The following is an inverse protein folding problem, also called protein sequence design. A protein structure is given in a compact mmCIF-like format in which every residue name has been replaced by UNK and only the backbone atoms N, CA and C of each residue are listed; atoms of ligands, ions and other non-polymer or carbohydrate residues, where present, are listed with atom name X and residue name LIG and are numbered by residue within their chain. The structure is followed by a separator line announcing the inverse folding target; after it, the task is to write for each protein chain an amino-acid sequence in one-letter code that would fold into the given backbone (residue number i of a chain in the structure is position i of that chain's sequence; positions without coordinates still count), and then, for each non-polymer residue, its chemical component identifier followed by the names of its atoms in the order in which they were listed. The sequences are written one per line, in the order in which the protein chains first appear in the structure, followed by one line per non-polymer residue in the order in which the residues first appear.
data_IF_145932846543
#
_entry.id   IF_145932846543
#
_cell.length_a   1.000
_cell.length_b   1.000
_cell.length_c   1.000
_cell.angle_alpha   90.00
_cell.angle_beta   90.00
_cell.angle_gamma   90.00
#
_symmetry.space_group_name_H-M   'P 1'
#
loop_
_entity.id
_entity.type
_entity.pdbx_description
1 polymer ?
#
# COMPACT_ATOMS: atom_id res chain seq x y z
N UNK A 1 4.63 2.27 11.09
CA UNK A 1 3.96 2.18 9.91
C UNK A 1 2.38 1.57 9.63
N UNK A 2 1.28 2.35 9.00
CA UNK A 2 0.32 1.98 9.32
C UNK A 2 -0.42 1.70 8.11
N UNK A 3 -1.05 0.30 8.24
CA UNK A 3 -1.14 -0.82 7.25
C UNK A 3 -3.00 -0.64 7.36
N UNK A 4 -3.20 -0.31 5.91
CA UNK A 4 -5.22 -0.58 5.90
C UNK A 4 -5.55 -2.20 5.14
N UNK A 5 -6.12 -2.54 5.01
CA UNK A 5 -6.55 -3.62 4.29
C UNK A 5 -8.44 -4.12 4.27
N UNK A 6 -8.36 -4.44 3.65
CA UNK A 6 -9.92 -5.04 2.94
C UNK A 6 -10.82 -3.71 3.00
N UNK A 7 -10.21 -3.10 2.15
CA UNK A 7 -11.24 -1.53 1.89
C UNK A 7 -11.76 -2.02 0.63
N UNK A 8 -13.18 -1.56 0.67
CA UNK A 8 -14.34 -1.36 -0.81
C UNK A 8 -13.69 -0.64 -1.48
N UNK A 9 -13.39 0.37 -1.59
CA UNK A 9 -12.74 1.62 -2.59
C UNK A 9 -10.88 1.86 -2.45
N UNK A 10 -10.26 1.07 -3.38
CA UNK A 10 -8.89 1.01 -3.69
C UNK A 10 -8.15 2.26 -3.87
N UNK A 11 -8.69 3.69 -3.07
CA UNK A 11 -8.33 5.08 -4.00
C UNK A 11 -7.95 5.92 -2.02
N UNK A 12 -6.92 5.71 -1.90
CA UNK A 12 -6.69 6.99 -0.58
C UNK A 12 -6.63 8.34 -0.90
N UNK A 13 -6.88 9.64 -0.19
CA UNK A 13 -6.02 10.79 -0.78
C UNK A 13 -5.65 11.36 0.53
N UNK A 14 -4.35 11.66 0.67
CA UNK A 14 -3.79 12.32 1.07
C UNK A 14 -3.58 14.04 1.29
N UNK A 15 -4.06 14.97 2.23
CA UNK A 15 -4.20 16.07 2.11
C UNK A 15 -3.48 16.94 3.44
N UNK A 16 -2.55 18.09 2.93
CA UNK A 16 -1.70 19.05 3.77
C UNK A 16 -3.29 19.04 4.53
N UNK A 17 -2.62 19.67 5.29
CA UNK A 17 -4.09 20.35 6.62
C UNK A 17 -3.30 22.13 6.89
N UNK A 18 -2.51 22.37 5.59
CA UNK A 18 -1.86 23.86 6.18
C UNK A 18 -1.52 24.40 4.40
N UNK A 19 -2.24 23.34 3.57
CA UNK A 19 -2.27 23.95 2.23
C UNK A 19 -3.68 23.43 1.61
N UNK A 20 -3.55 23.71 0.39
CA UNK A 20 -4.99 22.67 -0.66
C UNK A 20 -4.30 21.90 -1.56
N UNK A 21 -3.00 21.50 -1.49
CA UNK A 21 -2.44 20.31 -2.12
C UNK A 21 -2.52 18.97 -1.34
N UNK A 22 -2.60 18.13 -1.43
CA UNK A 22 -2.17 16.67 -1.90
C UNK A 22 -1.68 16.07 -2.87
N UNK A 23 -2.41 14.64 -2.63
CA UNK A 23 -2.37 13.17 -3.64
C UNK A 23 -3.10 12.13 -3.79
N UNK A 24 -3.81 12.09 -4.92
CA UNK A 24 -4.84 10.95 -4.42
C UNK A 24 -3.73 9.81 -5.36
N UNK A 25 -4.63 8.54 -4.79
CA UNK A 25 -3.35 6.75 -5.16
C UNK A 25 -4.83 6.44 -5.32
N UNK A 26 -4.88 5.90 -6.61
CA UNK A 26 -5.98 4.43 -7.06
C UNK A 26 -5.11 2.95 -6.98
N UNK A 27 -5.07 2.25 -6.11
CA UNK A 27 -4.37 0.60 -6.33
C UNK A 27 -5.04 -0.37 -6.51
N UNK A 28 -6.00 -0.52 -7.71
CA UNK A 28 -7.09 -2.04 -7.96
C UNK A 28 -6.01 -2.80 -7.52
N UNK A 29 -4.63 -3.33 -7.92
CA UNK A 29 -4.47 -4.28 -7.99
C UNK A 29 -3.54 -4.41 -6.62
N UNK A 30 -3.62 -4.22 -5.73
CA UNK A 30 -2.89 -4.32 -4.53
C UNK A 30 -4.32 -4.47 -3.32
N UNK A 31 -3.59 -5.41 -2.20
CA UNK A 31 -4.43 -5.94 -1.38
C UNK A 31 -4.49 -4.83 -0.37
N UNK A 32 -3.35 -4.18 0.12
CA UNK A 32 -3.32 -3.36 1.28
C UNK A 32 -2.76 -1.70 0.70
N UNK A 33 -2.56 -1.13 1.59
CA UNK A 33 -1.96 0.35 1.48
C UNK A 33 -0.95 0.61 2.88
N UNK A 34 0.27 0.73 2.52
CA UNK A 34 0.54 1.20 4.15
C UNK A 34 0.89 2.78 3.81
N UNK A 35 1.25 3.51 5.10
CA UNK A 35 1.95 4.75 5.10
C UNK A 35 2.62 4.85 6.43
N UNK A 36 3.92 5.50 5.93
CA UNK A 36 5.08 5.53 6.45
C UNK A 36 5.67 7.10 6.48
N UNK A 37 6.18 7.15 7.62
CA UNK A 37 7.33 8.42 7.95
C UNK A 37 8.06 7.89 8.84
N UNK A 38 9.25 8.79 8.79
CA UNK A 38 10.53 8.28 10.24
C UNK A 38 9.95 8.97 11.22
N UNK A 39 9.80 8.30 12.53
CA UNK A 39 9.71 8.69 13.69
C UNK A 39 9.95 10.51 14.22
N UNK A 40 10.92 10.67 13.91
CA UNK A 40 11.02 12.45 13.78
C UNK A 40 10.09 13.13 14.13
N UNK A 41 9.89 13.84 14.88
CA UNK A 41 9.28 15.34 14.75
C UNK A 41 9.34 16.33 13.42
N UNK A 42 8.27 16.42 12.77
CA UNK A 42 8.60 16.76 11.52
C UNK A 42 9.11 16.47 9.95
N UNK A 43 8.57 14.85 10.06
CA UNK A 43 9.73 14.48 8.75
C UNK A 43 9.07 14.88 7.31
N UNK A 44 9.87 15.26 6.90
CA UNK A 44 10.07 15.88 5.00
C UNK A 44 8.91 15.02 4.18
N UNK A 45 8.42 14.04 4.61
CA UNK A 45 8.44 13.38 3.83
C UNK A 45 7.13 12.00 4.13
N UNK A 46 6.35 11.53 3.45
CA UNK A 46 5.44 10.32 3.56
C UNK A 46 5.27 9.17 2.77
N UNK A 47 5.12 8.33 2.75
CA UNK A 47 5.25 7.26 1.79
C UNK A 47 3.85 6.57 1.83
N UNK A 48 3.65 6.44 0.57
CA UNK A 48 2.45 5.32 0.29
C UNK A 48 2.85 4.52 -0.20
N UNK A 49 2.00 3.02 0.40
CA UNK A 49 3.55 1.70 -0.12
C UNK A 49 1.69 0.98 -0.73
N UNK A 50 1.36 0.38 -1.77
CA UNK A 50 0.90 -0.38 -2.29
C UNK A 50 1.09 -1.79 -1.83
N UNK A 51 0.66 -2.28 -1.37
CA UNK A 51 1.38 -4.11 -0.98
C UNK A 51 0.63 -4.83 -1.86
N UNK A 52 1.21 -5.97 -2.24
CA UNK A 52 0.87 -7.46 -2.46
C UNK A 52 1.51 -8.16 -1.47
N UNK A 53 0.76 -8.89 -0.82
CA UNK A 53 1.63 -10.05 0.64
C UNK A 53 1.78 -9.20 1.57
N UNK A 54 2.69 -9.19 2.44
CA UNK A 54 2.55 -8.25 3.59
C UNK A 54 3.88 -8.96 4.29
N UNK A 55 4.31 -7.75 5.50
CA UNK A 55 4.95 -8.65 6.66
C UNK A 55 4.62 -9.91 6.84
N UNK A 56 5.53 -10.67 7.81
CA UNK A 56 5.33 -11.90 8.58
C UNK A 56 4.80 -11.22 9.95
N UNK A 57 3.30 -12.10 10.05
CA UNK A 57 2.48 -11.81 11.53
C UNK A 57 3.19 -13.38 12.28
N UNK A 58 3.14 -13.05 13.61
CA UNK A 58 3.19 -13.65 14.25
C UNK A 58 2.24 -15.28 14.54
N UNK A 59 1.02 -15.65 13.78
CA UNK A 59 0.57 -16.42 13.75
C UNK A 59 0.92 -16.59 11.99
N UNK A 60 1.66 -16.35 11.53
CA UNK A 60 1.78 -17.08 10.31
C UNK A 60 2.45 -17.73 10.02
N UNK A 61 2.16 -19.04 9.31
CA UNK A 61 3.28 -20.01 8.96
C UNK A 61 4.74 -19.70 8.54
N UNK A 62 5.77 -20.03 8.41
CA UNK A 62 6.92 -20.14 7.55
C UNK A 62 6.88 -20.24 5.80
N UNK A 63 6.01 -21.07 5.48
CA UNK A 63 5.79 -21.62 4.55
C UNK A 63 5.24 -20.52 3.53
N UNK A 64 5.79 -19.95 2.81
CA UNK A 64 5.86 -18.86 1.71
C UNK A 64 4.08 -18.73 1.06
N UNK A 65 3.74 -19.58 0.39
CA UNK A 65 2.95 -20.19 -0.08
C UNK A 65 1.08 -19.75 0.76
N UNK A 66 1.35 -19.77 1.99
CA UNK A 66 0.50 -19.70 3.23
C UNK A 66 0.46 -18.13 3.64
N UNK A 67 1.14 -17.42 3.35
CA UNK A 67 1.09 -15.85 4.34
C UNK A 67 0.23 -15.69 2.99
N UNK A 68 -0.57 -14.38 4.16
CA UNK A 68 -1.52 -13.46 3.90
C UNK A 68 -1.07 -12.90 2.32
N UNK A 69 -2.40 -13.34 1.40
CA UNK A 69 -1.87 -11.90 0.23
C UNK A 69 -0.70 -12.49 -0.56
N UNK A 70 -0.10 -13.70 -0.48
CA UNK A 70 0.94 -13.75 -0.95
C UNK A 70 0.35 -14.05 -2.47
N UNK A 71 1.04 -13.72 -3.75
CA UNK A 71 0.84 -14.06 -4.53
C UNK A 71 1.61 -14.98 -6.07
N UNK A 72 0.63 -15.64 -6.18
CA UNK A 72 1.51 -17.05 -6.93
C UNK A 72 1.37 -16.75 -8.63
N UNK A 73 2.32 -16.79 -8.85
CA UNK A 73 2.27 -17.01 -10.40
C UNK A 73 3.39 -18.46 -11.02
N UNK A 74 2.53 -18.92 -12.25
CA UNK A 74 3.05 -20.08 -12.67
C UNK A 74 3.95 -19.80 -14.06
N UNK A 75 4.52 -20.91 -14.00
CA UNK A 75 6.12 -20.53 -15.23
C UNK A 75 5.04 -20.22 -16.50
N UNK A 76 5.34 -19.01 -16.96
CA UNK A 76 4.74 -18.45 -18.53
C UNK A 76 3.54 -17.71 -17.99
N UNK A 77 3.31 -17.65 -16.83
CA UNK A 77 2.13 -16.42 -16.62
C UNK A 77 2.61 -15.29 -16.22
N UNK A 78 1.72 -14.03 -16.75
CA UNK A 78 2.03 -12.97 -16.37
C UNK A 78 1.21 -11.81 -15.38
N UNK A 79 1.28 -11.53 -14.67
CA UNK A 79 0.32 -10.27 -14.08
C UNK A 79 0.99 -9.01 -14.04
N UNK A 80 0.46 -7.94 -14.09
CA UNK A 80 0.17 -6.67 -14.25
C UNK A 80 -0.20 -6.21 -12.80
N UNK A 81 0.45 -4.94 -12.04
CA UNK A 81 -0.28 -4.15 -11.19
C UNK A 81 0.45 -2.92 -11.68
N UNK A 82 -1.16 -2.36 -11.40
CA UNK A 82 -0.81 -0.31 -11.34
C UNK A 82 -1.50 -0.17 -10.25
N UNK A 83 -0.90 1.14 -10.24
CA UNK A 83 -1.21 2.26 -9.35
C UNK A 83 -1.18 3.48 -10.19
N UNK A 84 -2.32 4.53 -9.38
CA UNK A 84 -2.48 5.74 -10.36
C UNK A 84 -2.31 6.70 -9.65
N UNK A 85 -1.46 7.80 -9.55
CA UNK A 85 -1.92 8.51 -8.67
C UNK A 85 -1.99 10.25 -9.36
N UNK A 86 -2.48 10.78 -8.60
CA UNK A 86 -3.12 12.39 -9.31
C UNK A 86 -2.68 13.42 -8.00
N UNK A 87 -2.01 14.41 -8.69
CA UNK A 87 -2.20 15.32 -7.48
C UNK A 87 -3.32 16.09 -7.68
N UNK A 88 -3.33 17.10 -6.15
CA UNK A 88 -4.97 17.57 -5.88
C UNK A 88 -4.21 19.21 -5.35
N UNK A 89 -5.09 20.23 -5.46
CA UNK A 89 -4.11 21.23 -6.15
C UNK A 89 -5.88 22.22 -5.53
#
# INVERSE_FOLDING_TARGET
MKKIEDFKNPTVRLRSTKSNVGIEMNFPDYKSIAFWTPTKKESPFICLEPWNGGTMDQLEECDVLKKKYVQVLKAGEKKEYRFIFCPIR
#
